data_IF_935772644498
#
_entry.id   IF_935772644498
#
_cell.length_a   1.000
_cell.length_b   1.000
_cell.length_c   1.000
_cell.angle_alpha   90.00
_cell.angle_beta   90.00
_cell.angle_gamma   90.00
#
_symmetry.space_group_name_H-M   'P 1'
#
loop_
_entity.id
_entity.type
_entity.pdbx_description
1 polymer ?
#
# COMPACT_ATOMS: atom_id res chain seq x y z
N UNK A 1 -8.57 10.83 8.05
CA UNK A 1 -7.98 9.91 8.35
C UNK A 1 -6.49 9.39 7.53
N UNK A 2 -5.63 9.14 8.94
CA UNK A 2 -4.24 8.72 8.24
C UNK A 2 -4.03 7.58 8.50
N UNK A 3 -3.43 6.44 7.81
CA UNK A 3 -3.27 4.95 7.98
C UNK A 3 -1.88 4.70 7.03
N UNK A 4 -1.07 3.86 7.85
CA UNK A 4 0.24 3.05 7.09
C UNK A 4 -0.01 1.96 7.21
N UNK A 5 -0.16 1.24 5.78
CA UNK A 5 -0.29 0.21 5.45
C UNK A 5 1.31 -0.57 5.20
N UNK A 6 1.56 -1.74 6.11
CA UNK A 6 3.10 -2.11 6.05
C UNK A 6 2.95 -3.52 6.28
N UNK A 7 3.97 -4.19 6.11
CA UNK A 7 4.50 -5.52 6.90
C UNK A 7 5.61 -5.27 8.28
N UNK A 8 5.20 -5.53 9.05
CA UNK A 8 6.13 -5.72 10.33
C UNK A 8 7.78 -6.46 9.88
N UNK A 9 7.36 -7.46 9.21
CA UNK A 9 9.00 -8.31 8.62
C UNK A 9 9.96 -7.70 7.98
N UNK A 10 9.58 -6.49 7.26
CA UNK A 10 10.13 -5.62 6.11
C UNK A 10 10.59 -4.66 6.61
N UNK A 11 12.41 -5.25 6.63
CA UNK A 11 13.28 -3.67 6.80
C UNK A 11 13.08 -2.80 5.93
N UNK A 12 12.62 -2.08 4.91
CA UNK A 12 12.83 -1.08 4.36
C UNK A 12 11.23 -0.72 4.54
N UNK A 13 10.09 -1.34 4.84
CA UNK A 13 8.90 -0.71 5.61
C UNK A 13 8.99 -0.03 6.58
N UNK A 14 9.82 -0.71 7.51
CA UNK A 14 10.37 0.01 8.93
C UNK A 14 11.46 1.22 9.09
N UNK A 15 12.37 1.35 8.19
CA UNK A 15 12.77 2.76 7.68
C UNK A 15 11.83 3.56 7.12
N UNK A 16 11.25 2.87 6.38
CA UNK A 16 10.42 3.81 5.38
C UNK A 16 9.26 5.03 7.47
N UNK A 17 8.58 4.26 7.85
CA UNK A 17 7.60 4.74 9.16
C UNK A 17 8.61 5.09 9.87
N UNK A 18 10.20 5.04 9.97
CA UNK A 18 10.79 5.91 10.89
C UNK A 18 10.97 6.99 10.54
N UNK A 19 11.47 7.17 9.07
CA UNK A 19 11.54 8.41 7.92
C UNK A 19 10.50 9.23 8.29
N UNK A 20 9.15 8.52 8.14
CA UNK A 20 7.95 9.26 8.02
C UNK A 20 7.19 9.79 9.56
N UNK A 21 7.82 9.52 10.48
CA UNK A 21 7.62 9.73 12.31
C UNK A 21 6.47 10.08 12.06
N UNK A 22 5.36 9.29 11.85
CA UNK A 22 3.86 9.52 11.58
C UNK A 22 3.36 9.95 13.09
N UNK A 23 2.51 10.91 12.97
CA UNK A 23 1.64 11.34 13.75
C UNK A 23 0.84 10.27 15.43
N UNK A 24 0.84 10.45 16.34
CA UNK A 24 0.19 9.57 17.23
C UNK A 24 -1.84 9.31 16.81
N UNK A 25 -2.17 10.27 15.56
CA UNK A 25 -3.51 9.81 15.20
C UNK A 25 -3.14 9.37 13.69
N UNK A 26 -1.94 8.60 13.64
CA UNK A 26 -1.90 8.12 11.94
C UNK A 26 -1.82 6.41 12.92
N UNK A 27 -2.80 5.65 12.07
CA UNK A 27 -2.96 4.19 12.29
C UNK A 27 -1.96 3.34 11.76
N UNK A 28 -1.34 2.55 12.14
CA UNK A 28 -0.36 1.85 11.35
C UNK A 28 -0.64 0.51 11.33
N UNK A 29 -1.36 -0.46 10.06
CA UNK A 29 -1.70 -1.34 9.56
C UNK A 29 -0.78 -2.58 9.23
N UNK A 30 -0.66 -3.60 10.38
CA UNK A 30 0.38 -4.58 9.28
C UNK A 30 -0.75 -5.16 8.69
N UNK A 31 -0.83 -5.81 7.83
CA UNK A 31 -1.57 -5.97 6.43
C UNK A 31 -1.60 -7.64 6.45
N UNK A 32 -0.41 -7.98 7.44
CA UNK A 32 -0.33 -9.38 7.15
C UNK A 32 -1.17 -10.84 8.09
N UNK A 33 -1.29 -9.90 9.77
CA UNK A 33 -2.56 -10.33 10.42
C UNK A 33 -3.89 -9.75 9.93
N UNK A 34 -3.89 -8.69 9.76
CA UNK A 34 -5.11 -7.65 9.69
C UNK A 34 -5.60 -8.15 8.45
N UNK A 35 -5.22 -8.19 7.17
CA UNK A 35 -5.49 -8.18 5.71
C UNK A 35 -5.58 -6.61 5.42
N UNK A 36 -6.12 -6.34 4.39
CA UNK A 36 -6.70 -4.89 3.60
C UNK A 36 -8.23 -4.90 3.60
N UNK A 37 -8.68 -3.94 4.24
CA UNK A 37 -10.73 -3.81 3.79
C UNK A 37 -10.56 -3.53 2.29
N UNK A 38 -11.78 -3.60 1.84
CA UNK A 38 -12.31 -3.26 0.94
C UNK A 38 -12.34 -1.74 0.61
N UNK A 39 -12.98 -0.99 1.95
CA UNK A 39 -13.29 0.42 2.25
C UNK A 39 -11.87 1.24 1.86
N UNK A 40 -11.07 0.43 2.75
CA UNK A 40 -9.40 1.15 2.63
C UNK A 40 -8.76 0.95 1.15
N UNK A 41 -9.29 0.12 0.64
CA UNK A 41 -8.62 -0.33 -0.83
C UNK A 41 -9.00 0.80 -2.00
N UNK A 42 -10.49 0.77 -1.16
CA UNK A 42 -11.62 1.93 -2.56
C UNK A 42 -10.78 3.52 -2.05
N UNK A 43 -10.69 3.88 -0.86
CA UNK A 43 -10.41 5.48 -0.66
C UNK A 43 -8.58 5.16 -1.16
N UNK A 44 -7.76 4.19 -0.55
CA UNK A 44 -6.27 4.08 -1.76
C UNK A 44 -6.63 4.66 -3.05
N UNK A 45 -7.98 3.58 -3.78
CA UNK A 45 -7.79 3.95 -5.34
C UNK A 45 -8.62 5.62 -5.52
N UNK A 46 -8.99 6.05 -4.71
CA UNK A 46 -9.89 7.78 -5.63
C UNK A 46 -8.33 8.56 -5.21
N UNK A 47 -7.62 8.06 -4.82
CA UNK A 47 -6.14 9.05 -4.86
C UNK A 47 -5.28 8.65 -5.94
N UNK A 48 -5.35 7.21 -6.45
CA UNK A 48 -4.62 7.24 -7.84
C UNK A 48 -5.25 7.13 -9.09
N UNK A 49 -4.75 6.67 -10.17
CA UNK A 49 -4.90 6.01 -11.12
C UNK A 49 -5.83 4.94 -11.12
N UNK A 50 -5.47 4.45 -10.60
CA UNK A 50 -5.64 2.62 -11.06
C UNK A 50 -5.53 1.85 -9.76
N UNK A 51 -5.95 0.40 -9.48
CA UNK A 51 -5.64 -0.46 -8.57
C UNK A 51 -4.20 -1.08 -8.99
N UNK A 52 -4.13 -1.12 -10.36
CA UNK A 52 -2.37 -1.54 -10.50
C UNK A 52 -1.17 -0.61 -10.23
N UNK A 53 -1.54 0.40 -9.95
CA UNK A 53 -1.02 1.48 -9.02
C UNK A 53 -0.68 1.13 -7.88
N UNK A 54 -1.47 0.45 -6.85
CA UNK A 54 -1.19 -0.08 -5.95
C UNK A 54 -1.39 -1.08 -6.04
N UNK A 55 -0.38 -2.27 -6.70
CA UNK A 55 -0.49 -3.69 -7.38
C UNK A 55 0.66 -3.86 -7.07
N UNK A 56 1.61 -5.06 -6.58
CA UNK A 56 3.10 -5.61 -6.62
C UNK A 56 3.06 -6.58 -7.28
N UNK A 57 3.42 -6.93 -8.32
CA UNK A 57 4.26 -6.81 -9.31
C UNK A 57 5.60 -8.25 -8.85
N UNK A 58 6.18 -7.84 -7.77
CA UNK A 58 6.90 -8.67 -7.28
C UNK A 58 6.40 -9.40 -6.38
N UNK A 59 5.09 -9.74 -6.10
CA UNK A 59 5.19 -10.99 -5.22
C UNK A 59 5.73 -12.10 -5.58
N UNK A 60 6.32 -13.02 -4.86
CA UNK A 60 6.35 -14.55 -5.47
C UNK A 60 5.20 -15.25 -6.01
N UNK A 61 4.00 -14.77 -5.43
CA UNK A 61 2.42 -15.53 -5.83
C UNK A 61 1.84 -14.86 -6.92
N UNK A 62 2.84 -13.22 -7.38
CA UNK A 62 2.61 -13.31 -8.63
C UNK A 62 3.41 -14.67 -10.54
N UNK A 63 4.34 -14.75 -9.45
CA UNK A 63 4.67 -15.57 -10.53
C UNK A 63 4.15 -17.04 -10.35
N UNK A 64 4.07 -17.26 -9.39
CA UNK A 64 3.39 -18.59 -8.85
C UNK A 64 2.07 -19.08 -9.44
N UNK A 65 1.64 -18.26 -9.55
CA UNK A 65 -0.27 -17.83 -10.47
C UNK A 65 -0.08 -17.98 -11.68
N UNK A 66 1.58 -17.69 -12.33
CA UNK A 66 1.65 -17.05 -13.90
C UNK A 66 0.77 -15.75 -13.91
N UNK A 67 0.40 -14.66 -13.00
CA UNK A 67 -0.62 -13.77 -13.61
C UNK A 67 -0.03 -12.70 -14.45
N UNK A 68 1.38 -12.98 -14.64
CA UNK A 68 2.36 -12.48 -15.79
C UNK A 68 2.10 -12.31 -17.13
N UNK A 69 1.51 -13.51 -17.17
CA UNK A 69 0.67 -14.07 -18.77
C UNK A 69 -0.62 -13.69 -18.85
N UNK A 70 -1.67 -13.20 -17.82
CA UNK A 70 -2.49 -13.34 -17.94
C UNK A 70 -3.27 -11.46 -18.24
N UNK A 71 -4.15 -10.97 -18.41
CA UNK A 71 -4.51 -10.39 -19.02
C UNK A 71 -5.13 -9.73 -18.28
N UNK A 72 -4.71 -9.09 -16.74
CA UNK A 72 -5.54 -8.35 -15.19
C UNK A 72 -6.37 -7.19 -16.05
N UNK A 73 -7.52 -7.12 -15.32
CA UNK A 73 -8.76 -6.07 -15.63
C UNK A 73 -7.95 -5.38 -14.13
N UNK A 74 -8.61 -4.34 -14.02
CA UNK A 74 -8.90 -3.36 -12.62
C UNK A 74 -9.50 -3.97 -11.79
N UNK A 75 -10.57 -4.67 -12.10
CA UNK A 75 -11.41 -6.02 -11.01
C UNK A 75 -10.40 -6.74 -10.64
N UNK A 76 -9.67 -7.24 -10.95
CA UNK A 76 -8.40 -8.52 -11.08
C UNK A 76 -7.64 -8.09 -10.35
N UNK A 77 -7.62 -6.55 -10.13
CA UNK A 77 -6.45 -5.77 -9.41
C UNK A 77 -6.82 -5.85 -8.17
N UNK A 78 -7.95 -5.10 -8.19
CA UNK A 78 -8.76 -5.51 -6.45
C UNK A 78 -8.79 -6.76 -5.78
N UNK A 79 -9.59 -7.67 -6.75
CA UNK A 79 -9.66 -8.68 -6.11
C UNK A 79 -8.53 -9.86 -5.58
N UNK A 80 -7.69 -9.39 -6.62
CA UNK A 80 -5.69 -10.17 -6.07
C UNK A 80 -5.46 -9.41 -4.86
N UNK A 81 -5.68 -8.05 -4.46
CA UNK A 81 -5.05 -7.28 -3.63
C UNK A 81 -5.93 -7.78 -2.01
N UNK A 82 -7.32 -7.70 -2.33
CA UNK A 82 -7.94 -8.45 -1.01
C UNK A 82 -7.65 -9.75 -0.90
N UNK A 83 -7.66 -10.16 -1.65
CA UNK A 83 -7.45 -12.25 -1.29
C UNK A 83 -5.93 -12.33 -0.77
N UNK A 84 -4.85 -11.76 -1.63
CA UNK A 84 -3.79 -11.45 -0.09
C UNK A 84 -2.87 -10.25 -0.13
N UNK A 85 -2.76 -10.28 1.01
CA UNK A 85 -1.71 -8.95 1.16
C UNK A 85 -0.48 -8.58 0.30
N UNK A 86 -0.03 -9.97 -0.18
CA UNK A 86 1.15 -9.51 -0.68
C UNK A 86 1.43 -8.90 -2.09
N UNK A 87 0.66 -8.65 -2.44
CA UNK A 87 -0.12 -8.14 -3.71
C UNK A 87 -0.17 -6.52 -3.41
N UNK A 88 -0.18 -5.81 -2.29
CA UNK A 88 -0.28 -4.25 -2.14
C UNK A 88 1.37 -4.07 -2.05
N UNK A 89 1.45 -3.25 -3.28
CA UNK A 89 2.41 -2.53 -3.10
C UNK A 89 3.01 -1.78 -1.86
N UNK A 90 3.92 -2.21 -0.42
CA UNK A 90 4.09 -1.36 0.58
C UNK A 90 5.90 -0.83 1.03
N UNK A 91 5.22 0.22 1.48
CA UNK A 91 4.60 0.43 2.36
C UNK A 91 3.46 1.51 1.19
N UNK A 92 2.04 1.47 1.77
CA UNK A 92 0.96 2.32 1.22
C UNK A 92 0.82 3.33 2.73
N UNK A 93 1.07 4.70 2.45
CA UNK A 93 0.94 5.65 3.12
C UNK A 93 -0.67 5.97 2.58
N UNK A 94 -1.51 6.67 3.86
CA UNK A 94 -3.05 6.33 2.88
C UNK A 94 -3.49 7.73 3.55
N UNK A 95 -3.77 9.18 3.17
CA UNK A 95 -4.06 10.65 4.31
C UNK A 95 -5.31 10.83 3.93
N UNK A 96 -6.13 12.00 4.46
CA UNK A 96 -7.22 12.34 3.89
C UNK A 96 -7.38 12.83 2.35
N UNK A 97 -6.14 13.68 1.70
CA UNK A 97 -6.21 14.34 0.49
C UNK A 97 -5.11 13.35 -0.73
N UNK A 98 -4.30 12.39 0.17
CA UNK A 98 -3.33 11.35 -0.86
C UNK A 98 -3.43 9.91 -0.75
N UNK A 99 -2.62 9.32 -1.82
CA UNK A 99 -2.06 8.16 -1.25
C UNK A 99 -0.76 7.94 -1.53
N UNK A 100 0.22 7.51 -1.10
CA UNK A 100 1.70 7.19 -1.65
C UNK A 100 2.07 5.99 -1.19
N UNK A 101 2.81 5.28 -2.25
CA UNK A 101 3.06 4.02 -2.16
C UNK A 101 5.10 3.75 -2.39
N UNK A 102 5.08 2.82 -1.75
CA UNK A 102 6.61 2.03 -1.59
C UNK A 102 7.32 3.33 -1.19
N UNK A 103 8.39 2.74 -1.28
CA UNK A 103 9.83 3.67 -0.28
C UNK A 103 10.66 4.49 -0.83
N UNK A 104 10.57 4.63 -2.22
CA UNK A 104 11.27 5.87 -3.10
C UNK A 104 11.50 7.55 -2.03
N UNK A 105 12.38 8.34 -1.81
CA UNK A 105 12.86 9.03 -1.07
C UNK A 105 11.72 10.48 -0.84
N UNK A 106 11.31 10.58 -2.40
CA UNK A 106 10.29 11.40 -3.18
C UNK A 106 9.08 11.53 -2.22
N UNK A 107 8.80 10.04 -2.85
CA UNK A 107 7.13 9.77 -2.19
C UNK A 107 7.19 9.98 -1.18
N UNK A 108 8.17 9.29 -0.14
CA UNK A 108 8.16 9.25 1.62
C UNK A 108 8.25 11.09 1.94
N UNK A 109 8.91 11.97 1.55
CA UNK A 109 9.60 13.38 1.73
C UNK A 109 7.63 13.78 1.49
N UNK A 110 6.81 13.29 0.25
CA UNK A 110 5.65 14.17 0.37
C UNK A 110 4.75 13.09 0.99
N UNK A 111 4.83 12.27 1.82
CA UNK A 111 3.73 11.70 2.40
C UNK A 111 3.90 12.04 3.82
N UNK A 112 5.38 12.16 4.28
CA UNK A 112 5.83 12.96 6.01
C UNK A 112 5.05 14.18 5.95
N UNK A 113 5.07 15.17 4.79
CA UNK A 113 4.45 16.47 4.52
C UNK A 113 3.03 16.56 5.13
N UNK A 114 2.36 15.57 4.59
CA UNK A 114 1.11 14.85 3.94
C UNK A 114 0.79 14.49 5.86
N UNK A 115 1.41 13.86 6.20
CA UNK A 115 1.25 12.96 7.48
C UNK A 115 1.07 14.14 8.41
N UNK A 116 1.82 15.25 8.59
CA UNK A 116 2.07 16.23 9.40
C UNK A 116 1.31 17.70 8.72
N UNK A 117 0.47 17.61 7.70
CA UNK A 117 -0.77 19.05 7.43
C UNK A 117 -1.85 18.66 8.46
#
# INVERSE_FOLDING_TARGET
MKKIFHLSTCKTCQKAIDFLNPPNDCELIDIKPQGISAEDLEQMRAHTDSYESLFSRRAMLFRQLNLGDQTLTEEDYKKLILEHYTFLKRPVILTSNAVFTGSAKKSLEAAQKALHE
#
